data_IF_355590457520
#
_entry.id   IF_355590457520
#
_cell.length_a   1.000
_cell.length_b   1.000
_cell.length_c   1.000
_cell.angle_alpha   90.00
_cell.angle_beta   90.00
_cell.angle_gamma   90.00
#
_symmetry.space_group_name_H-M   'P 1'
#
loop_
_entity.id
_entity.type
_entity.pdbx_description
1 polymer ?
#
# COMPACT_ATOMS: atom_id res chain seq x y z
N UNK A 1 -1.69 -18.95 26.73
CA UNK A 1 -1.30 -17.14 26.58
C UNK A 1 -0.59 -16.95 25.28
N UNK A 2 0.85 -17.86 25.04
CA UNK A 2 1.31 -17.48 23.60
C UNK A 2 0.56 -17.71 22.38
N UNK A 3 -0.14 -19.31 21.95
CA UNK A 3 -1.06 -19.76 21.47
C UNK A 3 -1.97 -18.12 20.95
N UNK A 4 -2.36 -17.46 21.49
CA UNK A 4 -3.46 -16.81 21.34
C UNK A 4 -3.21 -15.67 20.44
N UNK A 5 -1.87 -15.36 21.09
CA UNK A 5 -0.96 -14.23 20.73
C UNK A 5 -0.40 -14.16 19.20
N UNK A 6 -0.06 -15.56 18.83
CA UNK A 6 0.04 -15.59 17.81
C UNK A 6 -0.88 -16.51 16.51
N UNK A 7 -1.75 -16.81 16.97
CA UNK A 7 -3.31 -16.74 16.17
C UNK A 7 -3.57 -15.15 15.59
N UNK A 8 -3.41 -14.09 16.77
CA UNK A 8 -3.76 -12.55 16.81
C UNK A 8 -2.46 -12.02 15.10
N UNK A 9 -1.62 -12.36 15.92
CA UNK A 9 -0.48 -12.02 15.31
C UNK A 9 -0.69 -12.52 12.96
N UNK A 10 -1.18 -13.69 13.34
CA UNK A 10 -1.41 -14.40 11.97
C UNK A 10 -2.67 -13.60 11.05
N UNK A 11 -3.75 -13.33 12.16
CA UNK A 11 -5.03 -12.46 11.55
C UNK A 11 -4.85 -11.13 11.62
N UNK A 12 -3.39 -10.63 12.04
CA UNK A 12 -3.07 -9.16 11.59
C UNK A 12 -2.16 -9.28 10.46
N UNK A 13 -1.57 -10.21 9.69
CA UNK A 13 -0.67 -10.59 8.74
C UNK A 13 -1.68 -11.31 8.10
N UNK A 14 -2.77 -11.40 7.72
CA UNK A 14 -3.61 -11.83 6.75
C UNK A 14 -4.45 -11.14 6.49
N UNK A 15 -4.91 -9.94 7.67
CA UNK A 15 -5.70 -8.75 7.17
C UNK A 15 -4.83 -7.66 6.64
N UNK A 16 -3.69 -7.65 6.56
CA UNK A 16 -2.20 -6.96 6.10
C UNK A 16 -2.74 -7.53 4.59
N UNK A 17 -2.53 -8.70 4.23
CA UNK A 17 -2.36 -9.11 2.66
C UNK A 17 -3.75 -8.83 2.12
N UNK A 18 -4.86 -9.29 3.16
CA UNK A 18 -6.42 -8.75 2.36
C UNK A 18 -6.20 -7.60 2.08
N UNK A 19 -6.08 -6.34 2.69
CA UNK A 19 -6.16 -5.02 2.23
C UNK A 19 -5.55 -4.82 1.23
N UNK A 20 -4.91 -5.53 0.19
CA UNK A 20 -4.23 -5.02 -0.89
C UNK A 20 -5.44 -5.16 -1.69
N UNK A 21 -6.51 -6.69 -1.52
CA UNK A 21 -7.82 -6.68 -2.46
C UNK A 21 -8.48 -5.51 -1.86
N UNK A 22 -9.08 -5.36 -0.85
CA UNK A 22 -10.10 -4.27 -0.12
C UNK A 22 -9.57 -3.12 0.65
N UNK A 23 -8.53 -1.76 -0.10
CA UNK A 23 -7.84 -1.08 0.15
C UNK A 23 -8.11 0.42 1.21
N UNK A 24 -9.11 -0.18 2.04
CA UNK A 24 -9.97 0.27 2.74
C UNK A 24 -8.69 0.90 3.94
N UNK A 25 -8.15 -0.18 4.59
CA UNK A 25 -7.04 -0.39 4.99
C UNK A 25 -5.95 -0.25 5.02
N UNK A 26 -4.66 0.17 5.68
CA UNK A 26 -3.66 0.35 5.26
C UNK A 26 -3.05 -0.91 5.90
N UNK A 27 -2.65 -1.56 5.21
CA UNK A 27 -2.49 -3.18 5.57
C UNK A 27 -0.61 -3.06 6.22
N UNK A 28 -0.07 -2.06 5.67
CA UNK A 28 1.30 -2.08 6.50
C UNK A 28 1.13 -1.71 7.93
N UNK A 29 -0.15 -0.88 8.40
CA UNK A 29 -0.27 -0.60 9.92
C UNK A 29 -0.52 -2.09 10.54
N UNK A 30 -1.08 -3.50 10.01
CA UNK A 30 -1.33 -4.54 10.80
C UNK A 30 0.04 -5.27 10.93
N UNK A 31 0.71 -4.87 9.96
CA UNK A 31 2.18 -5.58 9.92
C UNK A 31 2.46 -5.54 11.39
N UNK A 32 3.09 -4.02 11.45
CA UNK A 32 3.59 -2.99 12.57
C UNK A 32 2.33 -3.58 14.06
N UNK A 33 1.13 -3.97 14.18
CA UNK A 33 0.46 -4.44 15.10
C UNK A 33 0.76 -5.90 15.14
N UNK A 34 1.14 -6.49 14.27
CA UNK A 34 1.39 -7.87 14.94
C UNK A 34 2.92 -8.14 15.21
N UNK A 35 3.79 -7.03 14.39
CA UNK A 35 5.38 -7.22 15.66
C UNK A 35 5.42 -6.64 16.78
N UNK A 36 4.48 -5.72 16.92
CA UNK A 36 4.30 -5.08 18.74
C UNK A 36 3.48 -6.47 19.41
N UNK A 37 2.58 -6.92 19.23
CA UNK A 37 2.26 -8.31 19.59
C UNK A 37 3.22 -8.97 19.91
N UNK A 38 4.03 -9.40 18.99
CA UNK A 38 4.96 -10.08 19.30
C UNK A 38 5.95 -9.86 20.47
N UNK A 39 6.66 -8.74 20.71
CA UNK A 39 7.84 -7.90 20.98
C UNK A 39 7.04 -7.73 22.61
N UNK A 40 5.56 -7.47 22.42
CA UNK A 40 5.13 -7.23 23.97
C UNK A 40 4.71 -8.08 24.96
N UNK A 41 4.03 -9.16 23.82
CA UNK A 41 2.85 -10.44 24.69
C UNK A 41 3.66 -11.52 23.94
N UNK A 42 4.53 -11.90 23.59
CA UNK A 42 5.33 -13.06 23.38
C UNK A 42 6.48 -13.23 24.34
N UNK A 43 7.44 -12.48 23.60
CA UNK A 43 8.81 -12.80 24.80
C UNK A 43 9.51 -10.94 24.85
N UNK A 44 9.79 -10.50 25.61
CA UNK A 44 9.81 -9.22 25.38
C UNK A 44 11.25 -9.19 25.25
N UNK A 45 12.30 -8.34 24.02
CA UNK A 45 13.39 -8.71 23.55
C UNK A 45 13.74 -9.03 22.83
N UNK A 46 12.85 -9.95 21.88
CA UNK A 46 13.15 -11.08 20.78
C UNK A 46 13.29 -10.39 19.82
N UNK A 47 12.78 -9.41 18.94
CA UNK A 47 13.04 -8.74 17.82
C UNK A 47 14.09 -7.89 18.03
N UNK A 48 14.91 -8.41 16.88
CA UNK A 48 16.57 -7.45 16.90
C UNK A 48 16.53 -6.17 16.19
N UNK A 49 17.42 -5.23 16.79
CA UNK A 49 17.09 -4.16 16.10
C UNK A 49 17.61 -3.57 15.12
N UNK A 50 18.16 -4.45 14.08
CA UNK A 50 18.00 -4.92 12.62
C UNK A 50 16.53 -4.64 11.95
N UNK A 51 15.65 -5.85 12.74
CA UNK A 51 14.42 -6.35 12.18
C UNK A 51 14.27 -4.86 12.22
N UNK A 52 13.91 -3.76 13.72
CA UNK A 52 12.96 -3.03 13.43
C UNK A 52 13.39 -1.86 12.38
N UNK A 53 14.89 -1.77 12.00
CA UNK A 53 15.25 -0.78 10.81
C UNK A 53 15.11 -1.15 10.11
N UNK A 54 15.02 -2.31 9.54
CA UNK A 54 14.45 -2.97 8.09
C UNK A 54 13.00 -2.63 7.96
N UNK A 55 12.10 -3.22 8.96
CA UNK A 55 10.97 -2.81 9.04
C UNK A 55 10.50 -1.32 8.39
N UNK A 56 10.84 -0.40 9.13
CA UNK A 56 11.07 1.31 9.13
C UNK A 56 11.61 1.62 7.43
N UNK A 57 12.76 0.77 7.52
CA UNK A 57 13.22 0.62 5.80
C UNK A 57 12.10 0.55 4.93
N UNK A 58 11.66 -0.33 4.74
CA UNK A 58 10.73 -1.26 3.86
C UNK A 58 9.25 -0.60 3.79
N UNK A 59 8.85 -0.09 5.19
CA UNK A 59 7.31 0.83 5.12
C UNK A 59 7.86 2.14 4.64
N UNK A 60 9.04 2.77 4.44
CA UNK A 60 9.18 4.17 3.71
C UNK A 60 9.69 4.06 2.45
N UNK A 61 9.91 2.50 2.32
CA UNK A 61 10.11 1.88 0.89
C UNK A 61 8.52 1.78 -0.15
N UNK A 62 7.27 1.34 0.36
CA UNK A 62 6.72 1.27 0.01
C UNK A 62 5.82 2.75 -0.20
N UNK A 63 5.86 3.28 0.46
CA UNK A 63 5.18 4.99 0.88
C UNK A 63 5.67 5.69 -0.22
N UNK A 64 6.82 5.60 -0.72
CA UNK A 64 7.94 6.20 -2.02
C UNK A 64 7.56 5.08 -3.54
N UNK A 65 7.71 4.14 -3.26
CA UNK A 65 6.78 3.40 -4.40
C UNK A 65 5.46 3.81 -4.77
N UNK A 66 4.74 4.07 -3.43
CA UNK A 66 3.10 4.31 -3.72
C UNK A 66 3.49 6.35 -4.50
N UNK A 67 4.11 6.73 -3.95
CA UNK A 67 4.09 8.18 -4.65
C UNK A 67 4.99 8.13 -6.27
N UNK A 68 5.66 7.69 -6.23
CA UNK A 68 6.82 7.26 -7.55
C UNK A 68 5.83 6.51 -8.68
N UNK A 69 5.18 5.80 -8.42
CA UNK A 69 4.71 4.37 -9.49
C UNK A 69 3.07 5.46 -9.95
N UNK A 70 2.64 6.48 -8.68
CA UNK A 70 1.30 7.53 -9.38
C UNK A 70 1.69 8.37 -10.68
N UNK A 71 2.95 9.06 -10.08
CA UNK A 71 3.85 10.10 -10.81
C UNK A 71 4.40 9.31 -11.86
N UNK A 72 5.23 8.11 -11.92
CA UNK A 72 5.70 8.02 -12.99
C UNK A 72 4.00 6.97 -14.06
N UNK A 73 3.51 6.24 -13.94
CA UNK A 73 2.05 5.82 -14.72
C UNK A 73 1.23 6.96 -15.38
N UNK A 74 0.79 8.11 -14.49
CA UNK A 74 0.07 8.86 -14.92
C UNK A 74 0.76 9.98 -16.04
N UNK A 75 1.76 10.23 -15.81
CA UNK A 75 2.35 11.20 -16.56
C UNK A 75 2.80 10.04 -17.96
N UNK A 76 3.61 9.19 -17.90
CA UNK A 76 3.81 7.95 -18.49
C UNK A 76 2.62 7.85 -19.68
N UNK A 77 1.39 8.06 -19.19
CA UNK A 77 0.20 7.77 -20.00
C UNK A 77 0.01 8.79 -20.46
N UNK A 78 0.70 10.11 -20.50
CA UNK A 78 0.36 11.36 -20.82
C UNK A 78 -0.34 12.08 -20.21
N UNK A 79 -0.33 12.09 -18.90
CA UNK A 79 -1.12 13.05 -17.76
C UNK A 79 0.05 14.31 -17.54
N UNK A 80 -0.99 15.22 -16.84
CA UNK A 80 -0.46 16.59 -16.70
C UNK A 80 -0.07 16.23 -14.87
N UNK A 81 1.19 17.32 -14.61
CA UNK A 81 1.32 17.20 -13.10
C UNK A 81 -0.06 17.72 -12.44
N UNK A 82 -0.92 18.03 -13.23
CA UNK A 82 -2.52 17.86 -12.10
C UNK A 82 -3.05 16.60 -12.02
N UNK A 83 -3.29 16.36 -13.41
CA UNK A 83 -3.63 15.20 -13.33
C UNK A 83 -2.63 14.30 -12.50
N UNK A 84 -1.37 13.88 -12.22
CA UNK A 84 -0.89 13.13 -11.12
C UNK A 84 -1.61 13.12 -10.05
N UNK A 85 -1.62 14.79 -9.25
CA UNK A 85 -2.29 14.90 -7.82
C UNK A 85 -3.61 15.05 -8.14
N UNK A 86 -3.99 14.96 -8.83
CA UNK A 86 -5.72 14.32 -9.03
C UNK A 86 -5.42 12.67 -8.82
N UNK A 87 -4.78 11.78 -9.34
CA UNK A 87 -4.77 10.33 -8.89
C UNK A 87 -4.73 10.33 -7.66
N UNK A 88 -3.63 10.57 -7.16
CA UNK A 88 -3.17 10.40 -5.92
C UNK A 88 -4.39 10.95 -4.38
N UNK A 89 -4.87 11.80 -4.78
CA UNK A 89 -5.84 12.73 -3.90
C UNK A 89 -6.90 11.88 -4.28
N UNK A 90 -7.73 11.30 -5.70
CA UNK A 90 -8.42 10.38 -5.98
C UNK A 90 -8.08 9.09 -5.31
N UNK A 91 -7.39 8.35 -5.30
CA UNK A 91 -7.08 7.48 -4.22
C UNK A 91 -7.52 7.43 -3.01
N UNK A 92 -6.71 8.23 -2.36
CA UNK A 92 -7.42 8.83 -0.61
C UNK A 92 -8.98 9.52 -0.55
N UNK A 93 -9.44 10.06 -1.55
CA UNK A 93 -11.37 10.23 -1.36
C UNK A 93 -11.84 9.21 -1.60
N UNK A 94 -11.11 8.15 -3.00
CA UNK A 94 -12.11 7.33 -3.30
C UNK A 94 -12.44 6.03 -2.09
N UNK A 95 -10.69 5.61 -1.33
CA UNK A 95 -11.33 5.12 0.08
C UNK A 95 -12.71 5.59 0.39
N UNK A 96 -12.70 6.25 0.13
CA UNK A 96 -13.89 7.05 1.72
C UNK A 96 -15.59 6.57 0.75
N UNK A 97 -15.26 7.18 -0.56
CA UNK A 97 -16.96 7.56 -0.97
C UNK A 97 -17.19 6.12 -1.70
N UNK A 98 -16.56 5.01 -2.04
CA UNK A 98 -17.29 3.66 -2.72
C UNK A 98 -16.40 2.57 -2.50
N UNK A 99 -16.14 2.15 -1.01
CA UNK A 99 -15.36 1.46 -0.58
C UNK A 99 -15.87 -0.09 -1.12
N UNK A 100 -15.24 -0.89 -2.04
CA UNK A 100 -13.32 -0.70 -2.17
C UNK A 100 -13.25 -0.45 -3.87
N UNK A 101 -14.02 0.21 -4.60
CA UNK A 101 -14.10 0.24 -5.93
C UNK A 101 -13.76 1.71 -6.05
N UNK A 102 -14.06 2.52 -5.30
CA UNK A 102 -13.99 3.99 -5.23
C UNK A 102 -12.47 4.33 -5.98
N UNK A 103 -11.54 3.42 -5.09
CA UNK A 103 -10.13 3.57 -5.10
C UNK A 103 -9.66 3.60 -7.05
N UNK A 104 -10.83 2.89 -7.42
CA UNK A 104 -10.48 3.19 -8.73
C UNK A 104 -11.19 3.81 -9.36
N UNK A 105 -12.29 4.13 -9.54
CA UNK A 105 -13.53 4.99 -10.12
C UNK A 105 -12.97 6.40 -10.05
N UNK A 106 -12.90 6.86 -8.58
CA UNK A 106 -12.74 7.60 -8.15
C UNK A 106 -11.68 8.75 -8.72
N UNK A 107 -10.30 7.94 -8.82
CA UNK A 107 -9.44 8.77 -9.67
C UNK A 107 -9.51 8.54 -10.65
N UNK A 108 -9.73 7.81 -11.56
CA UNK A 108 -10.38 7.90 -13.20
C UNK A 108 -10.95 8.72 -13.67
N UNK A 109 -12.08 9.17 -12.35
CA UNK A 109 -12.61 9.76 -13.01
C UNK A 109 -12.47 11.52 -12.79
N UNK A 110 -11.59 11.89 -11.50
CA UNK A 110 -10.48 12.60 -11.20
C UNK A 110 -9.77 13.10 -12.39
N UNK A 111 -8.97 12.34 -12.49
CA UNK A 111 -8.11 12.07 -13.92
C UNK A 111 -8.92 12.68 -15.12
N UNK A 112 -9.35 12.45 -15.45
CA UNK A 112 -10.17 12.11 -16.80
C UNK A 112 -10.40 14.14 -16.38
N UNK A 113 -11.61 14.64 -15.61
CA UNK A 113 -12.24 15.78 -15.52
C UNK A 113 -11.10 16.67 -15.62
N UNK A 114 -10.12 16.88 -14.69
CA UNK A 114 -8.80 17.96 -14.61
C UNK A 114 -8.09 17.78 -16.14
N UNK A 115 -7.85 16.70 -17.18
CA UNK A 115 -7.45 16.43 -17.96
C UNK A 115 -8.00 17.25 -18.73
N UNK A 116 -9.27 16.64 -18.67
CA UNK A 116 -10.38 17.55 -20.18
C UNK A 116 -11.01 19.13 -19.73
N UNK A 117 -10.69 19.88 -18.43
CA UNK A 117 -10.83 21.11 -17.82
C UNK A 117 -9.28 21.66 -18.23
N UNK A 118 -8.18 20.97 -18.76
CA UNK A 118 -6.91 21.51 -19.19
C UNK A 118 -6.99 21.67 -20.76
N UNK A 119 -8.22 21.54 -21.11
CA UNK A 119 -8.72 21.61 -22.72
C UNK A 119 -7.79 20.48 -23.68
N UNK A 120 -7.12 18.97 -22.81
CA UNK A 120 -6.85 18.34 -23.78
C UNK A 120 -8.10 17.42 -24.54
N UNK A 121 -7.33 16.57 -25.35
CA UNK A 121 -8.05 15.94 -26.24
C UNK A 121 -8.92 14.98 -25.09
N UNK A 122 -10.28 14.48 -25.77
CA UNK A 122 -10.71 13.31 -25.40
C UNK A 122 -10.04 11.61 -24.61
N UNK A 123 -9.46 11.60 -26.23
CA UNK A 123 -8.01 10.48 -26.10
C UNK A 123 -7.23 10.47 -25.01
N UNK A 124 -6.40 11.83 -25.10
CA UNK A 124 -5.56 11.98 -24.14
C UNK A 124 -5.77 11.98 -22.54
N UNK A 125 -7.00 12.22 -22.31
CA UNK A 125 -7.67 12.78 -20.99
C UNK A 125 -7.90 11.11 -20.56
N UNK A 126 -8.53 10.34 -21.74
CA UNK A 126 -8.95 8.89 -20.99
C UNK A 126 -7.56 8.06 -20.89
N UNK A 127 -6.15 8.22 -21.70
CA UNK A 127 -5.25 7.46 -21.58
C UNK A 127 -4.66 8.11 -20.02
N UNK A 128 -4.51 8.90 -19.99
CA UNK A 128 -3.85 9.78 -18.81
C UNK A 128 -4.64 9.41 -17.01
N UNK A 129 -6.53 8.71 -17.74
CA UNK A 129 -7.66 8.18 -17.07
C UNK A 129 -6.87 6.93 -16.63
N UNK A 130 -6.71 6.24 -17.42
CA UNK A 130 -6.28 4.62 -17.54
C UNK A 130 -4.57 4.63 -16.87
N UNK A 131 -3.89 5.38 -17.61
CA UNK A 131 -2.60 5.78 -16.31
C UNK A 131 -2.65 5.58 -14.99
N UNK A 132 -3.81 6.06 -14.20
CA UNK A 132 -4.28 6.36 -12.71
C UNK A 132 -4.51 5.09 -12.29
N UNK A 133 -5.08 4.06 -13.27
CA UNK A 133 -5.02 2.10 -12.82
C UNK A 133 -4.33 2.05 -12.97
N UNK A 134 -3.58 2.26 -13.74
CA UNK A 134 -2.38 1.20 -14.14
C UNK A 134 -0.97 1.52 -12.88
N UNK A 135 -1.17 2.79 -12.26
CA UNK A 135 -0.42 3.67 -11.57
C UNK A 135 -0.81 2.39 -10.27
N UNK A 136 -1.61 2.41 -9.74
CA UNK A 136 -2.74 2.08 -8.34
C UNK A 136 -2.35 -0.06 -8.33
N UNK A 137 -2.48 -0.61 -9.58
CA UNK A 137 -2.30 -1.57 -9.67
C UNK A 137 -1.03 -1.82 -8.94
N UNK A 138 0.49 -1.41 -10.31
CA UNK A 138 1.93 -1.50 -10.21
C UNK A 138 1.95 -1.38 -8.45
N UNK A 139 1.69 0.10 -8.05
CA UNK A 139 2.15 -0.10 -6.53
C UNK A 139 1.55 -0.70 -5.49
N UNK A 140 -0.10 -1.53 -5.53
CA UNK A 140 -0.69 -2.06 -5.13
C UNK A 140 0.44 -3.35 -5.21
N UNK A 141 0.53 -4.28 -6.30
CA UNK A 141 1.51 -5.30 -6.60
C UNK A 141 3.02 -5.09 -5.77
N UNK A 142 3.59 -3.94 -5.60
CA UNK A 142 5.10 -3.60 -5.29
C UNK A 142 5.13 -3.74 -4.00
N UNK A 143 3.81 -3.07 -3.17
CA UNK A 143 3.62 -3.00 -1.95
C UNK A 143 3.58 -4.96 -1.13
N UNK A 144 2.47 -5.62 -2.21
CA UNK A 144 2.26 -7.22 -1.86
C UNK A 144 3.53 -7.85 -1.98
N UNK A 145 4.54 -7.64 -2.69
CA UNK A 145 5.91 -8.15 -3.01
C UNK A 145 6.63 -7.27 -1.52
N UNK A 146 6.84 -6.34 -0.87
CA UNK A 146 7.14 -5.84 0.08
C UNK A 146 6.79 -6.47 1.44
N UNK A 147 6.01 -6.44 1.43
CA UNK A 147 4.67 -6.87 2.65
C UNK A 147 5.00 -8.21 3.16
N UNK A 148 5.11 -9.12 1.63
CA UNK A 148 5.70 -10.30 2.31
C UNK A 148 6.80 -10.61 2.39
N UNK A 149 7.95 -9.87 2.34
CA UNK A 149 9.03 -9.98 2.38
C UNK A 149 9.30 -9.61 4.08
N UNK A 150 8.46 -9.01 4.41
CA UNK A 150 8.37 -8.24 5.78
C UNK A 150 7.70 -9.50 6.82
N UNK A 151 6.61 -10.16 5.97
CA UNK A 151 6.15 -11.28 7.14
C UNK A 151 6.82 -12.03 7.04
N UNK A 152 7.86 -12.88 5.49
CA UNK A 152 8.74 -13.80 5.71
C UNK A 152 9.98 -13.62 6.46
N UNK A 153 10.17 -12.81 6.56
CA UNK A 153 11.45 -12.12 7.91
C UNK A 153 11.23 -12.12 9.04
N UNK A 154 10.25 -11.44 9.28
CA UNK A 154 9.31 -11.60 10.76
C UNK A 154 9.47 -12.89 11.14
N UNK A 155 8.93 -14.00 10.36
CA UNK A 155 8.65 -15.59 10.65
C UNK A 155 10.52 -15.84 11.01
N UNK A 156 11.59 -15.68 10.03
CA UNK A 156 12.93 -15.84 10.16
C UNK A 156 13.27 -15.39 11.36
N UNK A 157 13.16 -14.64 11.70
CA UNK A 157 13.74 -13.39 13.51
C UNK A 157 12.74 -14.26 14.17
N UNK A 158 11.43 -13.96 14.36
CA UNK A 158 10.72 -14.78 15.43
C UNK A 158 10.97 -16.26 15.66
N UNK A 159 10.91 -17.39 15.15
CA UNK A 159 11.37 -18.41 14.58
C UNK A 159 12.89 -19.51 14.94
N UNK A 160 13.78 -18.68 13.79
CA UNK A 160 15.28 -19.14 13.98
C UNK A 160 15.93 -18.29 14.23
N UNK A 161 15.98 -17.08 14.77
CA UNK A 161 17.06 -16.16 15.62
C UNK A 161 17.07 -16.01 16.72
N UNK A 162 15.72 -16.52 17.43
CA UNK A 162 16.04 -15.90 19.22
C UNK A 162 14.88 -17.08 19.54
N UNK A 163 15.02 -18.32 18.90
CA UNK A 163 15.50 -19.81 19.47
C UNK A 163 16.83 -19.95 20.43
#
# INVERSE_FOLDING_TARGET
MTILFWLLIVICFAVALFSLIKPIIPGVLFLWIGFLIYQFGIHQHTLSWVFWSAMVGLTLFIFISDLLMNRYFVNRFGGSKKGEWAALIGVIVGSFVLPPFGILIVPFILVFVIEMMEQRAVDKALKASFGSLVAFFSSAFMQGIVMLIMILWFFIDALFINT
#
